data_IF_543750975004
#
_entry.id   IF_543750975004
#
_cell.length_a   1.000
_cell.length_b   1.000
_cell.length_c   1.000
_cell.angle_alpha   90.00
_cell.angle_beta   90.00
_cell.angle_gamma   90.00
#
_symmetry.space_group_name_H-M   'P 1'
#
loop_
_entity.id
_entity.type
_entity.pdbx_description
1 polymer ?
#
# COMPACT_ATOMS: atom_id res chain seq x y z
N UNK A 1 -21.03 11.05 -33.57
CA UNK A 1 -19.69 11.94 -32.54
C UNK A 1 -19.53 10.96 -31.35
N UNK A 2 -18.59 10.41 -31.90
CA UNK A 2 -18.07 9.78 -30.03
C UNK A 2 -17.38 10.73 -29.47
N UNK A 3 -18.51 11.03 -28.22
CA UNK A 3 -17.89 11.78 -27.16
C UNK A 3 -16.53 10.65 -26.60
N UNK A 4 -15.81 10.95 -26.79
CA UNK A 4 -14.33 10.79 -26.37
C UNK A 4 -14.32 11.00 -24.79
N UNK A 5 -14.28 10.10 -23.64
CA UNK A 5 -14.17 10.28 -22.40
C UNK A 5 -12.90 11.56 -22.14
N UNK A 6 -12.70 12.48 -21.61
CA UNK A 6 -12.04 13.03 -21.12
C UNK A 6 -10.76 12.01 -21.01
N UNK A 7 -9.69 12.26 -21.14
CA UNK A 7 -8.33 11.44 -20.92
C UNK A 7 -8.00 12.18 -20.21
N UNK A 8 -8.44 12.01 -18.69
CA UNK A 8 -7.95 12.42 -17.26
C UNK A 8 -7.20 11.26 -16.91
N UNK A 9 -5.48 11.16 -17.65
CA UNK A 9 -4.47 10.33 -17.47
C UNK A 9 -3.92 11.03 -15.55
N UNK A 10 -5.15 10.20 -14.66
CA UNK A 10 -4.49 10.55 -13.20
C UNK A 10 -3.35 10.01 -13.35
N UNK A 11 -2.51 10.81 -13.28
CA UNK A 11 -1.04 10.89 -12.69
C UNK A 11 -1.06 10.26 -11.12
N UNK A 12 -0.65 8.79 -11.59
CA UNK A 12 0.15 8.17 -10.40
C UNK A 12 0.81 8.98 -10.06
N UNK A 13 0.58 9.80 -8.57
CA UNK A 13 2.07 10.34 -7.50
C UNK A 13 3.61 10.29 -7.71
N UNK A 14 4.67 10.68 -7.80
CA UNK A 14 6.29 9.92 -7.68
C UNK A 14 6.35 9.66 -6.33
N UNK A 15 5.35 9.75 -5.22
CA UNK A 15 5.83 8.65 -4.11
C UNK A 15 4.49 8.59 -3.31
N UNK A 16 4.48 7.94 -2.71
CA UNK A 16 4.07 7.44 -1.12
C UNK A 16 3.45 8.94 -0.61
N UNK A 17 2.29 9.30 -0.39
CA UNK A 17 2.18 9.70 1.51
C UNK A 17 1.80 8.52 2.07
N UNK A 18 3.20 8.66 3.55
CA UNK A 18 2.90 7.74 4.06
C UNK A 18 2.39 8.77 5.82
N UNK A 19 1.03 8.04 5.98
CA UNK A 19 0.56 8.20 7.46
C UNK A 19 0.51 7.21 8.25
N UNK A 20 1.58 7.62 9.81
CA UNK A 20 0.89 6.08 11.05
C UNK A 20 -0.15 5.81 10.94
N UNK A 21 -0.42 4.24 10.64
CA UNK A 21 -1.58 3.78 10.97
C UNK A 21 -2.91 4.10 11.73
N UNK A 22 -2.08 5.07 12.49
CA UNK A 22 -3.01 5.19 14.23
C UNK A 22 -3.48 6.36 13.77
N UNK A 23 -3.09 7.36 12.88
CA UNK A 23 -3.80 8.92 12.09
C UNK A 23 -4.50 8.43 10.89
N UNK A 24 -4.58 7.33 10.43
CA UNK A 24 -5.75 7.06 9.04
C UNK A 24 -6.45 7.14 9.32
N UNK A 25 -7.04 7.57 8.56
CA UNK A 25 -9.25 8.37 8.35
C UNK A 25 -9.79 6.75 8.76
N UNK A 26 -11.14 7.41 9.31
CA UNK A 26 -12.05 5.92 9.74
C UNK A 26 -11.92 5.44 7.99
N UNK A 27 -12.59 5.79 6.99
CA UNK A 27 -12.60 5.45 5.55
C UNK A 27 -11.10 4.46 5.22
N UNK A 28 -10.10 4.72 5.46
CA UNK A 28 -8.75 3.91 5.09
C UNK A 28 -9.53 2.60 5.95
N UNK A 29 -9.37 3.04 7.33
CA UNK A 29 -9.76 1.45 8.43
C UNK A 29 -11.01 1.11 7.88
N UNK A 30 -12.06 1.44 7.94
CA UNK A 30 -12.74 0.45 7.18
C UNK A 30 -12.80 0.15 5.65
N UNK A 31 -11.97 0.75 5.00
CA UNK A 31 -11.61 -0.45 3.77
C UNK A 31 -10.73 -1.47 3.54
N UNK A 32 -9.64 -1.22 4.66
CA UNK A 32 -8.59 -2.05 5.34
C UNK A 32 -9.51 -3.85 5.86
N UNK A 33 -10.55 -3.38 6.38
CA UNK A 33 -11.01 -4.40 6.84
C UNK A 33 -12.02 -5.20 5.72
N UNK A 34 -12.35 -4.23 4.45
CA UNK A 34 -12.30 -4.87 3.97
C UNK A 34 -11.70 -5.91 3.12
N UNK A 35 -10.48 -5.79 2.86
CA UNK A 35 -9.36 -6.29 2.17
C UNK A 35 -9.39 -7.40 3.00
N UNK A 36 -9.09 -8.54 2.41
CA UNK A 36 -8.50 -9.98 2.96
C UNK A 36 -6.92 -10.23 3.02
N UNK A 37 -6.45 -10.12 3.94
CA UNK A 37 -4.83 -10.13 4.14
C UNK A 37 -4.74 -11.52 3.93
N UNK A 38 -5.22 -12.87 4.33
CA UNK A 38 -5.18 -14.23 4.02
C UNK A 38 -6.35 -14.34 4.53
N UNK A 39 -6.71 -16.36 4.24
CA UNK A 39 -7.95 -16.63 4.41
C UNK A 39 -8.36 -16.39 6.05
N UNK A 40 -7.92 -16.10 6.61
CA UNK A 40 -8.33 -15.96 8.09
C UNK A 40 -8.30 -14.38 9.06
N UNK A 41 -7.55 -13.63 8.40
CA UNK A 41 -7.51 -12.01 9.02
C UNK A 41 -7.61 -11.36 7.55
N UNK A 42 -8.53 -10.36 7.83
CA UNK A 42 -8.28 -9.06 7.01
C UNK A 42 -7.24 -8.09 7.08
N UNK A 43 -7.26 -7.00 6.20
CA UNK A 43 -5.91 -6.06 6.48
C UNK A 43 -5.39 -4.99 7.79
N UNK A 44 -7.15 -5.07 8.28
CA UNK A 44 -7.21 -4.19 9.64
C UNK A 44 -6.41 -5.00 10.25
N UNK A 45 -7.01 -5.86 10.80
CA UNK A 45 -6.96 -6.72 11.93
C UNK A 45 -5.30 -7.46 11.94
N UNK A 46 -4.38 -7.58 10.46
CA UNK A 46 -3.45 -7.95 9.98
C UNK A 46 -2.45 -6.29 11.09
N UNK A 47 -2.71 -5.26 10.75
CA UNK A 47 -2.42 -4.23 10.75
C UNK A 47 -2.11 -3.77 12.50
N UNK A 48 -3.21 -3.91 13.08
CA UNK A 48 -3.59 -3.58 14.69
C UNK A 48 -2.73 -4.96 15.09
N UNK A 49 -2.58 -6.38 15.10
CA UNK A 49 -1.83 -7.15 15.30
C UNK A 49 -0.56 -6.32 15.40
N UNK A 50 0.32 -6.20 14.19
CA UNK A 50 1.33 -5.65 13.90
C UNK A 50 1.80 -4.39 15.16
N UNK A 51 0.91 -3.63 15.58
CA UNK A 51 1.07 -2.87 16.33
C UNK A 51 1.20 -2.82 17.70
N UNK A 52 0.15 -4.15 18.15
CA UNK A 52 0.30 -4.65 19.14
C UNK A 52 1.50 -5.42 19.43
N UNK A 53 2.03 -5.91 18.51
CA UNK A 53 3.77 -6.47 18.64
C UNK A 53 4.62 -5.49 18.99
N UNK A 54 4.35 -4.01 18.94
CA UNK A 54 5.36 -3.14 19.29
C UNK A 54 5.71 -2.22 17.36
N UNK A 55 5.15 -2.76 15.84
CA UNK A 55 5.84 -2.19 14.67
C UNK A 55 5.21 -1.49 14.69
N UNK A 56 6.02 -0.22 13.98
CA UNK A 56 5.19 0.76 13.60
C UNK A 56 4.83 0.89 12.61
N UNK A 57 3.47 0.36 12.33
CA UNK A 57 3.21 0.67 11.01
C UNK A 57 2.34 2.02 10.15
N UNK A 58 2.88 2.40 8.72
CA UNK A 58 2.24 2.88 8.04
C UNK A 58 1.18 2.45 6.79
N UNK A 59 0.73 3.86 6.23
CA UNK A 59 -0.28 3.49 5.37
C UNK A 59 -0.44 4.35 4.53
N UNK A 60 -0.11 4.53 2.96
CA UNK A 60 -0.79 5.44 2.35
C UNK A 60 -1.56 4.92 1.05
N UNK A 61 -2.93 5.37 0.54
CA UNK A 61 -3.77 5.91 -0.46
C UNK A 61 -2.95 6.39 -1.56
N UNK A 62 -3.04 5.15 -2.55
CA UNK A 62 -2.92 5.70 -3.93
C UNK A 62 -3.60 4.59 -4.70
N UNK A 63 -4.32 5.76 -5.92
CA UNK A 63 -5.25 5.16 -7.32
C UNK A 63 -3.78 4.70 -7.96
N UNK A 64 -3.46 3.39 -8.42
CA UNK A 64 -2.45 3.12 -8.90
C UNK A 64 -2.65 2.69 -10.75
N UNK A 65 -3.91 2.70 -11.09
CA UNK A 65 -3.92 1.94 -12.13
C UNK A 65 -4.98 3.43 -12.83
N UNK A 66 -5.37 4.46 -12.06
CA UNK A 66 -6.42 5.27 -12.67
C UNK A 66 -7.77 5.02 -12.84
N UNK A 67 -8.31 4.39 -11.87
CA UNK A 67 -9.60 4.03 -12.53
C UNK A 67 -10.80 4.24 -11.87
N UNK A 68 -9.80 5.52 -10.53
CA UNK A 68 -10.45 5.90 -9.40
C UNK A 68 -10.56 5.03 -7.94
N UNK A 69 -10.42 3.94 -8.24
CA UNK A 69 -10.80 3.21 -6.80
C UNK A 69 -9.28 2.77 -5.88
N UNK A 70 -8.73 3.05 -4.94
CA UNK A 70 -7.75 3.40 -4.10
C UNK A 70 -7.39 2.47 -3.54
N UNK A 71 -5.91 1.85 -4.55
CA UNK A 71 -4.90 1.20 -3.37
C UNK A 71 -4.79 1.82 -2.31
N UNK A 72 -4.20 0.53 -1.59
CA UNK A 72 -3.56 1.13 -0.39
C UNK A 72 -2.22 -0.03 -0.08
N UNK A 73 -0.87 0.71 0.40
CA UNK A 73 0.25 0.43 0.51
C UNK A 73 0.60 0.27 1.67
N UNK A 74 0.96 -0.86 2.91
CA UNK A 74 1.03 -0.46 4.53
C UNK A 74 2.58 -1.16 4.38
N UNK A 75 3.17 -0.17 5.47
CA UNK A 75 4.81 -0.67 5.72
C UNK A 75 4.76 -0.88 7.25
N UNK A 76 5.20 -2.65 7.51
CA UNK A 76 5.48 -2.36 9.14
C UNK A 76 7.10 -2.49 9.42
N UNK A 77 7.23 -1.52 10.01
CA UNK A 77 8.61 -0.99 10.19
C UNK A 77 8.38 -1.42 11.47
N UNK A 78 10.18 -0.94 12.07
CA UNK A 78 10.33 -0.99 13.88
C UNK A 78 9.85 -2.79 14.36
N UNK A 79 9.88 -3.76 13.62
CA UNK A 79 9.91 -4.57 14.00
C UNK A 79 10.65 -6.13 13.73
N UNK A 80 11.72 -7.12 14.26
CA UNK A 80 12.22 -7.83 13.74
C UNK A 80 12.16 -9.05 12.71
N UNK A 81 10.96 -9.18 13.13
CA UNK A 81 10.14 -10.16 12.25
C UNK A 81 9.98 -9.41 10.80
N UNK A 82 9.96 -8.03 10.50
CA UNK A 82 8.89 -7.39 9.13
C UNK A 82 10.19 -6.89 8.69
N UNK A 83 11.21 -6.50 9.40
CA UNK A 83 12.28 -5.98 9.02
C UNK A 83 13.25 -6.39 8.77
N UNK A 84 14.92 -6.36 8.18
CA UNK A 84 15.84 -6.86 8.08
C UNK A 84 17.01 -5.75 6.88
N UNK A 85 18.20 -6.37 7.07
CA UNK A 85 18.93 -5.27 6.57
C UNK A 85 18.65 -4.47 4.76
N UNK A 86 17.69 -5.14 4.40
CA UNK A 86 16.94 -4.87 3.34
C UNK A 86 15.68 -3.92 2.76
N UNK A 87 15.29 -3.77 4.51
CA UNK A 87 14.31 -2.90 4.69
C UNK A 87 12.81 -3.72 5.09
N UNK A 88 11.91 -2.79 4.97
CA UNK A 88 10.74 -3.63 6.03
C UNK A 88 9.72 -4.00 5.21
N UNK A 89 9.30 -5.06 5.58
CA UNK A 89 8.17 -5.52 4.58
C UNK A 89 6.75 -4.39 4.36
N UNK A 90 6.43 -4.73 3.40
CA UNK A 90 5.93 -3.44 2.16
C UNK A 90 4.55 -4.20 1.03
N UNK A 91 3.76 -4.36 1.98
CA UNK A 91 2.19 -4.88 0.88
C UNK A 91 1.51 -3.70 0.17
N UNK A 92 1.19 -3.66 -1.09
CA UNK A 92 0.20 -3.18 -1.61
C UNK A 92 -0.99 -3.77 -2.20
N UNK A 93 -1.79 -3.00 -2.35
CA UNK A 93 -3.09 -3.80 -2.56
C UNK A 93 -4.21 -3.16 -2.88
N UNK A 94 -4.97 -3.85 -4.33
CA UNK A 94 -5.69 -3.15 -4.96
C UNK A 94 -6.61 -4.20 -5.26
N UNK A 95 -7.84 -3.89 -4.48
CA UNK A 95 -8.82 -4.90 -4.26
C UNK A 95 -8.44 -6.01 -3.91
N UNK A 96 -8.64 -6.98 -4.56
CA UNK A 96 -7.83 -8.24 -4.07
C UNK A 96 -6.66 -9.11 -4.27
N UNK A 97 -5.52 -8.07 -5.31
CA UNK A 97 -4.63 -8.17 -5.88
C UNK A 97 -3.97 -8.11 -4.64
N UNK A 98 -2.50 -8.12 -4.47
CA UNK A 98 -1.14 -8.09 -3.60
C UNK A 98 0.29 -7.94 -4.08
N UNK A 99 1.04 -7.02 -3.73
CA UNK A 99 2.12 -7.32 -3.79
C UNK A 99 2.96 -7.23 -2.28
N UNK A 100 3.71 -8.22 -2.37
CA UNK A 100 4.68 -8.22 -1.27
C UNK A 100 5.94 -8.27 -1.68
N UNK A 101 6.63 -7.35 -0.81
CA UNK A 101 7.88 -6.77 -1.39
C UNK A 101 8.57 -6.40 0.23
N UNK A 102 9.88 -6.11 0.64
CA UNK A 102 10.95 -5.64 1.25
C UNK A 102 11.63 -4.92 1.10
N UNK A 103 11.51 -3.77 1.55
CA UNK A 103 12.25 -2.58 1.13
C UNK A 103 11.99 -1.15 1.91
N UNK A 104 13.01 -0.09 1.49
CA UNK A 104 13.09 0.82 2.23
C UNK A 104 11.79 2.01 2.05
N UNK A 105 10.68 2.17 2.90
CA UNK A 105 9.55 2.50 2.64
C UNK A 105 9.32 3.78 2.00
N UNK A 106 10.73 5.01 2.28
CA UNK A 106 11.01 6.22 1.97
C UNK A 106 11.11 5.88 0.19
N UNK A 107 11.54 5.07 -0.26
CA UNK A 107 12.29 4.45 -1.51
C UNK A 107 11.37 4.12 -2.85
N UNK A 108 10.15 2.99 -2.10
CA UNK A 108 9.14 2.51 -2.53
C UNK A 108 8.02 3.73 -3.89
N UNK A 109 7.98 3.93 -4.68
CA UNK A 109 7.07 4.24 -5.72
C UNK A 109 5.55 3.84 -5.50
N UNK A 110 4.61 4.47 -6.21
CA UNK A 110 3.65 3.91 -6.51
C UNK A 110 4.03 4.47 -8.18
N UNK A 111 3.36 3.04 -9.12
CA UNK A 111 3.55 3.15 -10.35
C UNK A 111 2.19 2.56 -11.31
N UNK A 112 1.97 3.03 -12.42
CA UNK A 112 0.85 2.44 -13.10
C UNK A 112 0.75 1.14 -12.90
N UNK A 113 -0.22 0.39 -12.52
CA UNK A 113 -0.45 -0.59 -11.74
C UNK A 113 0.44 -1.90 -11.08
N UNK A 114 1.45 -0.95 -10.11
CA UNK A 114 1.94 -1.63 -9.53
C UNK A 114 2.61 -0.07 -8.24
N UNK A 115 4.18 -0.80 -8.65
CA UNK A 115 4.96 -0.10 -7.42
C UNK A 115 6.61 -0.66 -8.04
N UNK A 116 7.43 0.85 -7.95
CA UNK A 116 8.44 0.93 -8.64
C UNK A 116 9.48 0.41 -6.82
N UNK A 117 10.22 -0.26 -6.87
CA UNK A 117 11.08 -0.92 -5.36
C UNK A 117 12.74 0.42 -5.39
N UNK A 118 13.58 0.39 -4.33
CA UNK A 118 14.36 1.01 -4.06
C UNK A 118 15.17 1.37 -5.35
N UNK A 119 15.33 0.05 -5.56
CA UNK A 119 16.56 -0.18 -6.95
C UNK A 119 15.86 0.07 -8.35
N UNK A 120 14.83 0.63 -8.62
CA UNK A 120 13.96 0.89 -9.56
C UNK A 120 13.42 -0.40 -10.60
N UNK A 121 13.55 -1.57 -10.26
CA UNK A 121 12.37 -2.18 -10.47
C UNK A 121 11.22 -2.16 -10.16
N UNK A 122 10.34 -2.42 -11.72
CA UNK A 122 9.45 -2.25 -11.33
C UNK A 122 8.64 -3.88 -10.81
N UNK A 123 7.57 -4.32 -10.02
CA UNK A 123 6.83 -4.99 -9.32
C UNK A 123 5.37 -4.46 -9.59
N UNK A 124 4.75 -4.94 -10.58
CA UNK A 124 2.90 -5.36 -11.29
C UNK A 124 2.35 -6.26 -9.80
N UNK A 125 1.09 -4.97 -10.05
CA UNK A 125 -0.24 -5.99 -9.23
C UNK A 125 -0.39 -6.91 -9.74
#
# INVERSE_FOLDING_TARGET
AYLGRPNTSIRVPDRFTWVPFAEASPAVQDALAGIAANTKVNVLDQARQAVQLGCAVHVATCDLDGDGVPGYALSYANCDFWCGARGCAIRVYEGARRIDLVDHMEQVKPAGGGVMTSKGVFVGL
#
